data_IF_503783650427
#
_entry.id   IF_503783650427
#
_cell.length_a   1.000
_cell.length_b   1.000
_cell.length_c   1.000
_cell.angle_alpha   90.00
_cell.angle_beta   90.00
_cell.angle_gamma   90.00
#
_symmetry.space_group_name_H-M   'P 1'
#
loop_
_entity.id
_entity.type
_entity.pdbx_description
1 polymer ?
#
# COMPACT_ATOMS: atom_id res chain seq x y z
N UNK A 1 5.95 -48.50 34.11
CA UNK A 1 6.02 -47.74 32.83
C UNK A 1 4.14 -47.36 32.57
N UNK A 2 4.27 -45.97 32.98
CA UNK A 2 2.75 -45.65 32.67
C UNK A 2 3.40 -44.03 31.82
N UNK A 3 3.12 -43.86 30.64
CA UNK A 3 3.08 -42.51 29.70
C UNK A 3 3.25 -41.91 30.47
N UNK A 4 4.04 -40.49 30.95
CA UNK A 4 3.81 -38.75 31.08
C UNK A 4 2.86 -38.58 29.64
N UNK A 5 1.93 -38.14 29.66
CA UNK A 5 1.08 -37.61 28.73
C UNK A 5 1.91 -36.18 29.06
N UNK A 6 2.63 -35.63 28.05
CA UNK A 6 2.66 -34.10 28.05
C UNK A 6 1.47 -33.33 27.24
N UNK A 7 0.13 -32.79 27.86
CA UNK A 7 -0.55 -32.02 27.56
C UNK A 7 0.16 -30.36 27.94
N UNK A 8 1.50 -30.24 27.13
CA UNK A 8 1.50 -28.75 27.25
C UNK A 8 0.92 -27.73 25.66
N UNK A 9 -0.12 -27.49 26.38
CA UNK A 9 -0.20 -26.04 25.92
C UNK A 9 0.56 -25.59 25.17
N UNK A 10 0.66 -25.77 23.40
CA UNK A 10 1.56 -24.76 22.76
C UNK A 10 0.87 -24.01 22.55
N UNK A 11 1.48 -22.57 23.24
CA UNK A 11 0.81 -21.31 23.04
C UNK A 11 1.34 -20.35 21.58
N UNK A 12 0.87 -20.55 20.93
CA UNK A 12 1.07 -19.56 19.53
C UNK A 12 1.72 -18.10 19.99
N UNK A 13 3.03 -17.76 20.12
CA UNK A 13 3.40 -16.40 20.44
C UNK A 13 3.27 -14.89 19.07
N UNK A 14 3.10 -14.11 19.30
CA UNK A 14 2.92 -13.25 18.03
C UNK A 14 4.70 -13.60 17.30
N UNK A 15 5.50 -13.75 17.82
CA UNK A 15 6.64 -14.27 16.94
C UNK A 15 6.55 -15.28 16.23
N UNK A 16 6.04 -16.34 16.80
CA UNK A 16 5.38 -17.81 15.77
C UNK A 16 4.58 -17.18 14.53
N UNK A 17 3.70 -16.46 14.59
CA UNK A 17 2.74 -15.65 13.56
C UNK A 17 4.07 -14.60 12.42
N UNK A 18 4.68 -13.79 13.30
CA UNK A 18 5.15 -13.34 12.37
C UNK A 18 6.38 -14.03 11.61
N UNK A 19 7.28 -14.97 12.05
CA UNK A 19 7.88 -15.88 11.39
C UNK A 19 7.25 -16.35 9.99
N UNK A 20 5.82 -16.56 10.65
CA UNK A 20 5.20 -17.80 9.14
C UNK A 20 4.49 -16.79 8.36
N UNK A 21 4.52 -15.40 8.57
CA UNK A 21 4.03 -14.26 7.20
C UNK A 21 5.31 -13.95 6.85
N UNK A 22 6.47 -13.74 7.41
CA UNK A 22 7.81 -13.43 6.75
C UNK A 22 8.47 -14.57 5.71
N UNK A 23 7.82 -16.06 6.25
CA UNK A 23 8.29 -16.98 5.32
C UNK A 23 7.24 -16.91 4.10
N UNK A 24 5.77 -16.59 4.21
CA UNK A 24 5.17 -16.62 2.90
C UNK A 24 5.25 -14.92 2.42
N UNK A 25 4.94 -14.15 3.11
CA UNK A 25 5.76 -13.68 1.92
C UNK A 25 6.88 -12.87 1.58
N UNK A 26 7.60 -13.50 2.23
CA UNK A 26 9.36 -12.97 1.81
C UNK A 26 10.06 -12.16 2.62
N UNK A 27 9.21 -11.12 3.55
CA UNK A 27 9.60 -9.54 4.05
C UNK A 27 9.33 -10.52 5.35
N UNK A 28 10.81 -9.55 6.29
CA UNK A 28 11.01 -9.74 7.66
C UNK A 28 9.95 -8.79 8.57
N UNK A 29 8.91 -9.32 8.95
CA UNK A 29 7.85 -8.78 9.42
C UNK A 29 8.15 -7.63 10.62
N UNK A 30 9.26 -7.92 11.53
CA UNK A 30 9.95 -7.48 12.60
C UNK A 30 10.64 -5.97 12.18
N UNK A 31 11.12 -6.53 11.17
CA UNK A 31 12.24 -4.75 10.76
C UNK A 31 11.25 -4.35 9.80
N UNK A 32 10.56 -4.71 8.89
CA UNK A 32 9.32 -3.78 8.09
C UNK A 32 9.89 -2.88 8.76
N UNK A 33 8.42 -3.49 10.17
CA UNK A 33 7.07 -2.57 10.85
C UNK A 33 8.35 -1.63 12.09
N UNK A 34 9.25 -2.01 12.26
CA UNK A 34 10.10 -0.72 12.87
C UNK A 34 10.81 0.12 11.80
N UNK A 35 11.03 -0.07 10.66
CA UNK A 35 11.66 0.93 9.47
C UNK A 35 10.24 1.26 9.11
N UNK A 36 9.10 0.76 8.93
CA UNK A 36 8.03 1.93 8.09
C UNK A 36 7.70 2.88 9.88
N UNK A 37 7.27 2.63 10.83
CA UNK A 37 7.29 3.30 11.82
C UNK A 37 8.29 4.63 11.87
N UNK A 38 9.59 4.42 11.71
CA UNK A 38 10.10 5.34 11.94
C UNK A 38 10.48 6.42 10.47
N UNK A 39 9.77 5.59 9.34
CA UNK A 39 9.67 6.41 8.36
C UNK A 39 8.20 7.59 8.30
N UNK A 40 7.10 6.80 8.78
CA UNK A 40 6.16 7.21 9.55
C UNK A 40 5.98 8.94 10.18
N UNK A 41 7.14 8.55 11.42
CA UNK A 41 7.23 9.67 11.77
C UNK A 41 7.74 10.33 11.46
N UNK A 42 8.84 10.70 10.37
CA UNK A 42 9.62 11.20 9.38
C UNK A 42 9.06 11.87 8.92
N UNK A 43 7.79 11.16 8.23
CA UNK A 43 6.86 11.54 6.74
C UNK A 43 6.73 13.13 6.45
N UNK A 44 6.07 13.49 7.67
CA UNK A 44 5.48 14.96 7.74
C UNK A 44 6.57 15.96 7.29
N UNK A 45 7.92 15.77 8.03
CA UNK A 45 8.86 16.36 7.77
C UNK A 45 9.60 16.65 6.32
N UNK A 46 9.70 14.95 6.36
CA UNK A 46 10.38 14.75 4.58
C UNK A 46 9.43 15.74 3.32
N UNK A 47 8.27 15.38 3.56
CA UNK A 47 7.18 15.67 2.44
C UNK A 47 7.17 17.99 2.72
N UNK A 48 7.19 17.99 3.78
CA UNK A 48 7.07 19.69 4.05
C UNK A 48 8.19 20.00 2.93
N UNK A 49 9.93 19.15 3.14
CA UNK A 49 10.76 19.70 2.24
C UNK A 49 10.33 20.12 0.53
N UNK A 50 9.18 19.24 0.05
CA UNK A 50 9.15 19.45 -1.30
C UNK A 50 7.42 19.87 -1.47
N UNK A 51 6.67 19.99 -0.06
CA UNK A 51 5.47 20.59 -0.63
C UNK A 51 5.05 21.73 0.02
N UNK A 52 5.05 22.80 -0.70
CA UNK A 52 4.82 24.65 0.46
C UNK A 52 3.39 24.44 0.73
N UNK A 53 3.59 24.53 1.63
CA UNK A 53 1.62 24.41 2.32
C UNK A 53 1.72 23.08 2.52
N UNK A 54 -0.40 23.49 2.82
CA UNK A 54 -1.35 22.31 2.67
C UNK A 54 -0.92 20.99 3.78
N UNK A 55 -0.30 21.61 4.96
CA UNK A 55 -0.37 21.32 6.80
C UNK A 55 -1.18 20.10 7.11
N UNK A 56 -2.59 20.56 6.77
CA UNK A 56 -3.49 19.20 7.48
C UNK A 56 -4.22 18.25 6.02
N UNK A 57 -3.22 18.06 4.63
CA UNK A 57 -3.65 17.26 3.82
C UNK A 57 -2.37 15.94 4.32
N UNK A 58 -1.48 16.87 5.05
CA UNK A 58 -0.13 16.12 5.33
C UNK A 58 0.02 15.29 6.24
N UNK A 59 -0.64 15.79 7.38
CA UNK A 59 -0.80 15.59 8.94
C UNK A 59 -2.25 14.23 8.73
N UNK A 60 -3.10 14.34 7.78
CA UNK A 60 -4.02 13.32 7.25
C UNK A 60 -3.54 11.49 6.20
N UNK A 61 -2.19 12.05 6.06
CA UNK A 61 -1.54 10.87 5.99
C UNK A 61 -0.58 10.12 7.20
N UNK A 62 -0.43 10.41 8.20
CA UNK A 62 0.05 9.86 9.31
C UNK A 62 -0.64 9.32 9.86
N UNK A 63 -2.34 8.45 9.84
CA UNK A 63 -2.77 7.99 10.58
C UNK A 63 -3.04 6.46 11.04
N UNK A 64 -2.13 6.25 11.59
CA UNK A 64 -1.22 4.81 12.03
C UNK A 64 -2.61 3.49 12.27
N UNK A 65 -3.89 4.42 12.35
CA UNK A 65 -4.76 3.20 12.65
C UNK A 65 -5.63 2.77 10.81
N UNK A 66 -5.35 3.18 9.95
CA UNK A 66 -5.42 2.95 8.67
C UNK A 66 -4.00 3.40 7.90
N UNK A 67 -3.24 1.85 7.72
CA UNK A 67 -2.38 2.14 7.04
C UNK A 67 -2.10 2.01 5.37
N UNK A 68 -3.63 1.71 5.14
CA UNK A 68 -4.07 1.99 3.71
C UNK A 68 -5.02 3.26 3.77
N UNK A 69 -4.54 4.51 3.86
CA UNK A 69 -5.11 5.79 3.87
C UNK A 69 -5.70 5.79 2.26
N UNK A 70 -6.83 6.73 2.13
CA UNK A 70 -7.48 6.73 1.13
C UNK A 70 -7.50 8.17 0.98
N UNK A 71 -7.05 8.65 -0.15
CA UNK A 71 -7.25 10.51 -0.08
C UNK A 71 -8.00 11.12 -2.00
N UNK A 72 -8.78 11.68 -1.35
CA UNK A 72 -9.22 12.31 -2.35
C UNK A 72 -8.87 13.63 -2.40
N UNK A 73 -8.31 14.57 -3.74
CA UNK A 73 -7.85 15.61 -3.87
C UNK A 73 -9.08 16.54 -4.69
N UNK A 74 -9.78 17.40 -4.37
CA UNK A 74 -10.27 18.12 -4.75
C UNK A 74 -10.35 19.67 -5.28
N UNK A 75 -9.26 20.41 -4.82
CA UNK A 75 -8.57 21.32 -5.87
C UNK A 75 -8.31 21.90 -7.07
N UNK A 76 -7.94 22.61 -7.83
CA UNK A 76 -7.75 23.15 -9.02
C UNK A 76 -6.56 22.02 -9.61
N UNK A 77 -6.61 22.26 -10.74
CA UNK A 77 -5.22 21.84 -11.67
C UNK A 77 -3.87 22.47 -11.57
N UNK A 78 -2.79 22.04 -11.04
CA UNK A 78 -1.55 22.70 -10.95
C UNK A 78 -1.08 23.55 -9.47
N UNK A 79 -1.77 22.49 -8.76
CA UNK A 79 -1.85 23.12 -7.80
C UNK A 79 -0.85 22.08 -6.35
N UNK A 80 -0.34 21.17 -7.05
CA UNK A 80 0.29 20.03 -6.46
C UNK A 80 0.10 18.44 -6.03
N UNK A 81 -0.95 18.64 -6.13
CA UNK A 81 -1.79 16.61 -5.69
C UNK A 81 -0.88 15.70 -6.51
N UNK A 82 -0.71 15.81 -8.04
CA UNK A 82 0.18 14.62 -8.11
C UNK A 82 1.62 14.58 -7.69
N UNK A 83 2.11 15.72 -7.31
CA UNK A 83 3.49 15.54 -6.78
C UNK A 83 3.20 15.64 -5.26
N UNK A 84 2.25 15.78 -4.64
CA UNK A 84 2.25 14.99 -3.35
C UNK A 84 2.21 13.44 -3.39
N UNK A 85 1.18 13.35 -4.58
CA UNK A 85 1.44 11.46 -4.15
C UNK A 85 2.71 11.10 -4.66
N UNK A 86 3.39 11.32 -5.80
CA UNK A 86 4.73 11.12 -6.13
C UNK A 86 5.47 11.16 -5.10
N UNK A 87 5.67 12.46 -4.26
CA UNK A 87 6.66 12.37 -3.03
C UNK A 87 6.33 11.59 -1.79
N UNK A 88 5.00 11.02 -1.64
CA UNK A 88 4.28 9.78 -1.00
C UNK A 88 5.19 8.71 -1.37
N UNK A 89 5.05 8.39 -2.01
CA UNK A 89 5.92 7.15 -3.23
C UNK A 89 7.16 6.99 -2.85
N UNK A 90 7.95 8.17 -3.13
CA UNK A 90 9.14 8.19 -3.00
C UNK A 90 9.78 8.18 -1.45
N UNK A 91 8.93 9.07 -0.79
CA UNK A 91 9.60 9.24 0.85
C UNK A 91 8.45 7.76 1.54
N UNK A 92 7.70 7.09 1.05
CA UNK A 92 7.42 5.97 2.04
C UNK A 92 8.34 4.45 1.27
N UNK A 93 8.09 4.42 0.03
CA UNK A 93 8.75 3.25 -0.62
C UNK A 93 9.88 3.49 -1.14
N UNK A 94 10.42 4.47 -1.15
CA UNK A 94 11.66 4.96 -1.74
C UNK A 94 11.95 4.75 -2.95
N UNK A 95 11.05 4.66 -3.91
CA UNK A 95 10.77 4.29 -5.30
C UNK A 95 9.71 5.31 -5.92
N UNK A 96 9.40 6.16 -6.68
CA UNK A 96 8.50 6.47 -7.22
C UNK A 96 7.78 5.38 -7.88
N UNK A 97 8.46 4.36 -8.99
CA UNK A 97 8.00 3.30 -9.77
C UNK A 97 7.09 2.51 -8.87
N UNK A 98 7.30 2.34 -7.35
CA UNK A 98 6.41 1.56 -6.60
C UNK A 98 4.77 1.93 -6.81
N UNK A 99 4.58 3.40 -7.19
CA UNK A 99 3.36 3.76 -7.24
C UNK A 99 2.95 3.75 -8.86
N UNK A 100 1.84 2.21 -8.58
CA UNK A 100 0.57 2.32 -9.70
C UNK A 100 -0.05 2.91 -9.92
N UNK A 101 0.61 3.94 -11.26
CA UNK A 101 -0.28 5.35 -11.70
C UNK A 101 -1.44 4.73 -13.04
N UNK A 102 -2.86 5.12 -12.48
CA UNK A 102 -3.55 4.85 -13.41
C UNK A 102 -4.35 6.38 -14.18
N UNK A 103 -4.13 6.88 -15.34
CA UNK A 103 -4.77 7.74 -15.86
C UNK A 103 -6.36 7.32 -16.18
N UNK A 104 -6.83 8.33 -15.10
CA UNK A 104 -8.58 8.44 -15.02
C UNK A 104 -8.94 8.71 -16.65
N UNK A 105 -8.41 9.39 -17.46
CA UNK A 105 -9.10 10.17 -18.66
C UNK A 105 -8.66 8.97 -19.99
N UNK A 106 -8.01 7.30 -19.57
CA UNK A 106 -8.66 6.59 -20.07
C UNK A 106 -9.32 5.79 -20.14
N UNK A 107 -10.39 5.79 -18.85
CA UNK A 107 -11.69 5.43 -18.08
C UNK A 107 -12.87 5.76 -18.49
N UNK A 108 -12.66 7.13 -18.92
CA UNK A 108 -13.78 7.69 -19.23
C UNK A 108 -15.38 6.89 -20.21
N UNK A 109 -15.14 5.73 -20.73
CA UNK A 109 -15.96 5.01 -21.86
C UNK A 109 -16.34 3.70 -20.62
N UNK A 110 -17.66 3.35 -20.84
CA UNK A 110 -18.35 2.29 -19.98
C UNK A 110 -17.30 1.31 -20.20
N UNK A 111 -17.12 1.04 -21.70
CA UNK A 111 -16.11 -0.20 -21.78
C UNK A 111 -14.85 -0.66 -21.77
N UNK A 112 -14.17 0.81 -21.47
CA UNK A 112 -12.57 0.61 -20.93
C UNK A 112 -12.14 0.48 -19.46
N UNK A 113 -13.32 0.38 -18.79
CA UNK A 113 -13.36 -0.40 -17.22
C UNK A 113 -13.14 -1.46 -17.17
N UNK A 114 -13.59 -2.54 -18.07
CA UNK A 114 -13.28 -4.27 -18.33
C UNK A 114 -11.41 -4.23 -18.23
N UNK A 115 -10.62 -3.19 -18.83
CA UNK A 115 -9.50 -3.03 -18.82
C UNK A 115 -8.59 -2.78 -17.49
N UNK A 116 -9.39 -2.64 -16.67
CA UNK A 116 -9.00 -1.91 -15.08
C UNK A 116 -8.88 -3.22 -14.40
N UNK A 117 -10.03 -3.99 -13.92
CA UNK A 117 -10.44 -4.79 -13.52
C UNK A 117 -9.70 -6.38 -14.19
N UNK A 118 -10.19 -6.75 -15.57
CA UNK A 118 -10.35 -7.93 -16.54
C UNK A 118 -11.52 -8.00 -17.29
N UNK A 119 -11.56 -8.37 -18.45
CA UNK A 119 -12.99 -8.69 -18.93
C UNK A 119 -13.49 -9.80 -18.70
N UNK A 120 -15.00 -10.42 -18.66
CA UNK A 120 -15.72 -11.28 -18.71
C UNK A 120 -14.84 -12.43 -19.46
N UNK A 121 -15.02 -13.95 -19.01
CA UNK A 121 -15.17 -15.24 -19.45
C UNK A 121 -15.80 -15.18 -20.92
N UNK A 122 -15.09 -15.58 -22.20
CA UNK A 122 -15.81 -14.98 -23.48
C UNK A 122 -15.29 -14.15 -24.56
N UNK A 123 -14.92 -12.94 -23.04
CA UNK A 123 -14.37 -11.94 -24.49
C UNK A 123 -13.19 -11.28 -25.00
N UNK A 124 -12.63 -11.24 -25.78
CA UNK A 124 -11.14 -10.32 -25.85
C UNK A 124 -10.52 -9.33 -24.49
N UNK A 125 -9.66 -9.91 -24.42
CA UNK A 125 -8.22 -9.71 -23.17
C UNK A 125 -9.08 -10.55 -21.94
N UNK A 126 -9.77 -11.51 -22.10
CA UNK A 126 -10.21 -12.52 -20.60
C UNK A 126 -9.00 -12.84 -19.97
N UNK A 127 -7.84 -13.33 -21.14
CA UNK A 127 -6.07 -14.10 -20.88
C UNK A 127 -5.72 -13.25 -20.32
N UNK A 128 -5.68 -11.49 -20.65
CA UNK A 128 -4.97 -10.11 -19.91
C UNK A 128 -5.85 -10.83 -18.27
N UNK A 129 -4.64 -10.08 -17.55
CA UNK A 129 -5.34 -9.71 -16.12
C UNK A 129 -5.80 -8.11 -16.67
N UNK A 130 -6.57 -7.80 -15.29
CA UNK A 130 -6.80 -6.25 -15.63
C UNK A 130 -5.21 -5.64 -14.88
N UNK A 131 -5.27 -4.18 -15.53
CA UNK A 131 -3.86 -3.12 -15.02
C UNK A 131 -3.55 -3.23 -13.65
N UNK A 132 -5.07 -2.84 -12.54
CA UNK A 132 -4.82 -3.02 -11.08
C UNK A 132 -4.64 -4.13 -10.90
N UNK A 133 -5.49 -5.48 -11.51
CA UNK A 133 -5.29 -6.78 -10.94
C UNK A 133 -4.00 -7.48 -11.16
N UNK A 134 -2.87 -7.33 -12.35
CA UNK A 134 -2.09 -7.92 -12.04
C UNK A 134 -0.71 -7.46 -11.44
N UNK A 135 -1.30 -6.29 -10.65
CA UNK A 135 0.19 -5.76 -10.18
C UNK A 135 -0.04 -5.71 -8.40
N UNK A 136 -0.95 -6.23 -8.20
CA UNK A 136 -1.47 -6.66 -6.46
C UNK A 136 -1.41 -8.23 -6.22
#
# INVERSE_FOLDING_TARGET
MKGSTIDSNVFVTEKDIQYTVSMWTGDPVEKVSLEESDKLLNLEKTLHKRIIGRHETVEAVRDPKHPVASFLFTDPTGVGKTELANALAIEYFGNKEAMIRLDMSEFMEKHTVSKLIRSPPGYIGYENGGQLTEVI
#
